data_IF_232797577025
#
_entry.id   IF_232797577025
#
_cell.length_a   1.000
_cell.length_b   1.000
_cell.length_c   1.000
_cell.angle_alpha   90.00
_cell.angle_beta   90.00
_cell.angle_gamma   90.00
#
_symmetry.space_group_name_H-M   'P 1'
#
loop_
_entity.id
_entity.type
_entity.pdbx_description
1 polymer ?
#
# COMPACT_ATOMS: atom_id res chain seq x y z
N UNK A 1 -4.21 -11.20 14.79
CA UNK A 1 -2.63 -11.29 14.21
C UNK A 1 -2.79 -10.35 13.19
N UNK A 2 -2.17 -8.94 13.03
CA UNK A 2 -1.96 -8.45 11.67
C UNK A 2 -2.25 -8.72 10.45
N UNK A 3 -3.60 -7.64 9.67
CA UNK A 3 -3.00 -8.87 8.62
C UNK A 3 -1.80 -8.55 7.91
N UNK A 4 -1.63 -9.73 6.50
CA UNK A 4 -0.58 -9.60 5.86
C UNK A 4 -0.75 -8.92 5.09
N UNK A 5 0.13 -8.51 3.70
CA UNK A 5 0.14 -8.36 2.47
C UNK A 5 -0.67 -8.76 1.63
N UNK A 6 -1.66 -7.95 1.01
CA UNK A 6 -2.59 -8.61 0.20
C UNK A 6 -2.31 -9.66 -1.12
N UNK A 7 -0.94 -9.66 -1.40
CA UNK A 7 -0.37 -10.19 -2.17
C UNK A 7 0.35 -11.62 -1.77
N UNK A 8 0.51 -11.58 -0.22
CA UNK A 8 0.99 -13.00 0.05
C UNK A 8 0.58 -13.98 -0.54
N UNK A 9 -1.10 -14.56 -0.20
CA UNK A 9 -1.60 -15.52 -0.48
C UNK A 9 -1.45 -15.80 -1.83
N UNK A 10 -0.64 -15.18 -2.77
CA UNK A 10 -1.04 -15.64 -4.12
C UNK A 10 0.66 -15.92 -4.00
N UNK A 11 1.62 -15.46 -3.42
CA UNK A 11 2.76 -15.67 -3.14
C UNK A 11 3.14 -17.03 -3.08
N UNK A 12 2.43 -17.00 -1.87
CA UNK A 12 2.29 -18.34 -1.23
C UNK A 12 1.93 -19.76 -1.21
N UNK A 13 1.09 -19.68 -2.55
CA UNK A 13 0.04 -21.01 -3.66
C UNK A 13 0.84 -21.03 -4.71
N UNK A 14 1.77 -20.22 -5.13
CA UNK A 14 2.11 -20.07 -6.23
C UNK A 14 4.10 -21.03 -5.57
N UNK A 15 4.52 -20.57 -4.60
CA UNK A 15 5.66 -21.19 -3.86
C UNK A 15 5.41 -22.86 -3.17
N UNK A 16 4.23 -22.29 -2.49
CA UNK A 16 3.56 -24.36 -2.75
C UNK A 16 3.77 -24.81 -3.94
N UNK A 17 2.88 -24.63 -4.97
CA UNK A 17 2.95 -25.80 -6.45
C UNK A 17 4.20 -25.91 -6.68
N UNK A 18 5.02 -24.89 -6.68
CA UNK A 18 6.48 -24.91 -7.36
C UNK A 18 7.33 -26.17 -6.58
N UNK A 19 7.26 -26.22 -5.14
CA UNK A 19 7.82 -26.88 -4.35
C UNK A 19 7.54 -28.61 -4.38
N UNK A 20 5.92 -28.61 -4.69
CA UNK A 20 5.11 -29.98 -4.74
C UNK A 20 5.17 -30.32 -6.83
N UNK A 21 5.78 -29.43 -7.33
CA UNK A 21 5.75 -29.52 -8.68
C UNK A 21 4.60 -29.71 -9.67
N UNK A 22 3.82 -29.11 -9.13
CA UNK A 22 2.47 -28.44 -9.44
C UNK A 22 2.40 -27.72 -10.67
N UNK A 23 2.00 -27.78 -11.88
CA UNK A 23 1.64 -26.59 -12.54
C UNK A 23 0.58 -25.26 -11.64
N UNK A 24 0.88 -24.21 -12.50
CA UNK A 24 0.45 -23.35 -11.50
C UNK A 24 1.10 -21.93 -12.44
N UNK A 25 -0.19 -20.73 -12.93
CA UNK A 25 0.64 -19.58 -13.62
C UNK A 25 0.18 -18.59 -12.61
N UNK A 26 0.48 -17.51 -13.21
CA UNK A 26 0.45 -15.81 -12.33
C UNK A 26 -0.28 -15.11 -13.54
N UNK A 27 -1.48 -14.48 -12.58
CA UNK A 27 -2.01 -13.39 -13.95
C UNK A 27 -1.45 -11.91 -13.08
N UNK A 28 -1.36 -10.99 -13.44
CA UNK A 28 -0.74 -10.01 -13.04
C UNK A 28 -1.24 -8.61 -14.03
N UNK A 29 -1.62 -7.41 -13.17
CA UNK A 29 -2.52 -6.12 -13.99
C UNK A 29 -1.24 -5.48 -13.84
N UNK A 30 -0.60 -5.39 -14.91
CA UNK A 30 0.77 -4.53 -15.17
C UNK A 30 0.76 -2.99 -15.35
N UNK A 31 -0.56 -2.75 -16.17
CA UNK A 31 -0.97 -1.01 -16.21
C UNK A 31 -2.57 -1.50 -15.82
N UNK A 32 -3.18 -0.21 -15.64
CA UNK A 32 -4.86 0.11 -15.45
C UNK A 32 -4.81 1.72 -15.40
N UNK A 33 -6.01 1.73 -16.08
CA UNK A 33 -6.10 3.20 -16.47
C UNK A 33 -7.76 2.96 -16.57
N UNK A 34 -8.76 4.51 -16.16
CA UNK A 34 -9.83 5.03 -16.08
C UNK A 34 -10.75 3.75 -14.76
N UNK A 35 -11.45 3.38 -15.42
CA UNK A 35 -12.89 2.87 -14.43
C UNK A 35 -12.24 0.93 -15.09
N UNK A 36 -11.31 0.72 -14.88
CA UNK A 36 -11.09 -0.47 -15.18
C UNK A 36 -10.87 -1.33 -13.57
N UNK A 37 -11.95 -2.94 -13.65
CA UNK A 37 -11.75 -3.84 -12.29
C UNK A 37 -10.65 -4.09 -11.48
N UNK A 38 -9.42 -4.43 -12.42
CA UNK A 38 -8.21 -4.50 -12.01
C UNK A 38 -7.26 -3.34 -11.47
N UNK A 39 -6.79 -3.24 -10.52
CA UNK A 39 -5.39 -1.86 -10.40
C UNK A 39 -4.33 -2.76 -10.51
N UNK A 40 -3.39 -1.33 -11.24
CA UNK A 40 -1.77 -1.81 -11.42
C UNK A 40 -1.49 -2.50 -9.76
N UNK A 41 -1.30 -3.83 -10.72
CA UNK A 41 -0.10 -3.74 -9.43
C UNK A 41 -0.80 -5.35 -8.96
N UNK A 42 -2.34 -5.90 -8.99
CA UNK A 42 -3.15 -6.81 -8.30
C UNK A 42 -2.71 -8.13 -9.36
N UNK A 43 -2.93 -9.10 -8.45
CA UNK A 43 -1.96 -10.54 -8.80
C UNK A 43 -3.06 -11.37 -8.46
N UNK A 44 -2.80 -12.70 -9.03
CA UNK A 44 -3.81 -14.00 -8.89
C UNK A 44 -2.64 -15.01 -9.27
N UNK A 45 -2.73 -16.42 -8.51
CA UNK A 45 -2.08 -17.55 -8.92
C UNK A 45 -3.02 -18.28 -9.19
N UNK A 46 -3.31 -19.39 -9.90
CA UNK A 46 -4.22 -20.31 -10.43
C UNK A 46 -3.46 -21.59 -11.03
N UNK A 47 -4.27 -22.20 -10.77
CA UNK A 47 -3.84 -23.97 -10.44
C UNK A 47 -4.97 -24.61 -10.97
N UNK A 48 -5.19 -25.72 -11.21
CA UNK A 48 -6.17 -26.41 -11.95
C UNK A 48 -7.75 -26.47 -11.32
N UNK A 49 -7.69 -26.24 -9.80
CA UNK A 49 -8.58 -27.06 -8.97
C UNK A 49 -8.78 -25.36 -8.08
N UNK A 50 -7.51 -24.72 -8.02
CA UNK A 50 -7.25 -23.52 -6.80
C UNK A 50 -7.12 -22.05 -7.44
N UNK A 51 -7.45 -20.94 -6.75
CA UNK A 51 -6.99 -19.75 -7.08
C UNK A 51 -6.44 -18.54 -5.72
N UNK A 52 -5.60 -17.81 -5.77
CA UNK A 52 -5.35 -17.09 -4.72
C UNK A 52 -5.09 -15.84 -5.17
N UNK A 53 -5.76 -14.35 -4.76
CA UNK A 53 -5.56 -12.82 -4.86
C UNK A 53 -6.73 -13.02 -6.43
N UNK A 54 -6.87 -11.90 -6.69
CA UNK A 54 -7.60 -11.41 -7.66
C UNK A 54 -6.56 -10.28 -8.79
N UNK A 55 -7.41 -10.06 -10.23
CA UNK A 55 -7.17 -9.27 -11.24
C UNK A 55 -8.34 -8.27 -11.09
N UNK A 56 -9.45 -8.39 -10.57
CA UNK A 56 -10.01 -7.17 -10.75
C UNK A 56 -11.81 -7.74 -10.37
N UNK A 57 -11.89 -9.16 -10.45
CA UNK A 57 -13.07 -9.76 -10.30
C UNK A 57 -13.71 -9.94 -11.62
N UNK A 58 -14.88 -10.18 -12.06
CA UNK A 58 -16.24 -10.28 -12.83
C UNK A 58 -15.71 -11.55 -14.10
N UNK A 59 -16.65 -11.36 -14.96
CA UNK A 59 -16.28 -12.20 -16.18
C UNK A 59 -15.18 -11.78 -16.70
N UNK A 60 -14.24 -11.10 -16.81
CA UNK A 60 -12.92 -11.35 -17.58
C UNK A 60 -11.84 -12.01 -16.59
N UNK A 61 -12.07 -11.74 -15.35
CA UNK A 61 -11.26 -12.79 -14.34
C UNK A 61 -11.33 -13.73 -14.55
N UNK A 62 -12.88 -14.58 -14.92
CA UNK A 62 -13.05 -15.63 -14.93
C UNK A 62 -12.30 -16.18 -16.59
N UNK A 63 -12.61 -15.34 -17.55
CA UNK A 63 -11.72 -15.58 -19.07
C UNK A 63 -10.26 -15.99 -18.39
N UNK A 64 -9.86 -15.12 -18.14
CA UNK A 64 -8.51 -15.06 -17.89
C UNK A 64 -7.70 -16.54 -17.05
N UNK A 65 -8.74 -16.92 -15.97
CA UNK A 65 -8.68 -17.85 -15.32
C UNK A 65 -8.89 -19.27 -16.13
N UNK A 66 -9.55 -19.31 -17.03
CA UNK A 66 -9.93 -20.83 -17.42
C UNK A 66 -8.91 -20.89 -19.00
N UNK A 67 -8.41 -19.37 -19.17
CA UNK A 67 -7.29 -19.53 -20.31
C UNK A 67 -5.99 -19.74 -19.32
N UNK A 68 -5.75 -19.58 -18.40
CA UNK A 68 -4.40 -19.98 -17.54
C UNK A 68 -4.62 -21.67 -17.42
N UNK A 69 -5.79 -21.76 -16.94
CA UNK A 69 -6.26 -23.67 -16.87
C UNK A 69 -5.72 -24.55 -17.98
N UNK A 70 -6.56 -23.78 -19.51
CA UNK A 70 -6.28 -24.52 -20.52
C UNK A 70 -4.48 -24.54 -20.66
N UNK A 71 -4.26 -23.38 -20.59
CA UNK A 71 -2.90 -23.30 -20.79
C UNK A 71 -1.77 -24.17 -19.33
N UNK A 72 -1.96 -24.45 -18.71
CA UNK A 72 -1.30 -25.22 -17.67
C UNK A 72 -1.54 -26.78 -18.32
N UNK A 73 -3.01 -27.49 -18.48
CA UNK A 73 -3.23 -28.80 -18.93
C UNK A 73 -2.45 -28.87 -20.27
N UNK A 74 -2.07 -27.74 -21.36
CA UNK A 74 -1.66 -28.38 -22.55
C UNK A 74 -0.28 -27.85 -22.63
N UNK A 75 0.66 -27.77 -21.18
CA UNK A 75 1.55 -27.73 -21.09
C UNK A 75 2.44 -26.28 -21.81
N UNK A 76 1.40 -25.73 -21.84
CA UNK A 76 1.97 -24.19 -22.95
C UNK A 76 2.51 -23.47 -22.06
N UNK A 77 3.75 -23.06 -22.03
CA UNK A 77 4.89 -22.50 -21.04
C UNK A 77 4.95 -21.07 -21.43
N UNK A 78 4.35 -20.94 -23.00
CA UNK A 78 4.75 -19.38 -23.20
C UNK A 78 3.79 -18.20 -22.41
N UNK A 79 4.40 -17.11 -21.65
CA UNK A 79 4.08 -15.73 -21.00
C UNK A 79 2.50 -15.21 -22.40
N UNK A 80 2.19 -14.44 -21.96
CA UNK A 80 1.25 -14.08 -22.60
C UNK A 80 0.69 -12.69 -22.03
N UNK A 81 0.99 -11.25 -22.47
CA UNK A 81 0.51 -10.13 -22.27
C UNK A 81 -0.22 -10.10 -23.49
N UNK A 82 -1.53 -9.12 -22.53
CA UNK A 82 -2.47 -8.53 -23.53
C UNK A 82 -3.27 -7.18 -23.04
N UNK A 83 -3.15 -6.18 -23.96
CA UNK A 83 -3.93 -4.94 -23.35
C UNK A 83 -5.51 -6.04 -23.49
N UNK A 84 -6.45 -5.19 -22.30
CA UNK A 84 -7.77 -5.56 -22.40
C UNK A 84 -8.35 -4.28 -22.33
N UNK A 85 -9.46 -3.92 -23.16
CA UNK A 85 -9.87 -3.01 -23.39
C UNK A 85 -11.72 -2.87 -23.07
N UNK A 86 -11.92 -2.10 -21.45
CA UNK A 86 -13.20 -2.16 -21.94
C UNK A 86 -14.53 -0.93 -22.05
N UNK A 87 -14.48 -1.08 -23.43
CA UNK A 87 -14.81 -0.16 -24.06
C UNK A 87 -16.16 -0.87 -24.96
N UNK A 88 -17.50 -0.29 -24.86
CA UNK A 88 -18.68 -0.52 -25.28
C UNK A 88 -18.92 -1.10 -26.76
N UNK A 89 -17.73 -0.48 -27.38
CA UNK A 89 -17.52 -0.47 -29.06
C UNK A 89 -16.50 -1.31 -29.68
N UNK A 90 -15.80 -2.23 -28.87
CA UNK A 90 -14.67 -2.57 -29.03
C UNK A 90 -14.86 -4.13 -30.28
N UNK A 91 -14.56 -4.56 -31.57
CA UNK A 91 -14.80 -5.42 -31.94
C UNK A 91 -14.30 -6.57 -31.72
N UNK A 92 -13.10 -6.61 -30.72
CA UNK A 92 -12.78 -8.14 -29.63
C UNK A 92 -12.53 -7.81 -28.38
N UNK A 93 -12.65 -9.17 -27.89
CA UNK A 93 -12.73 -8.97 -26.09
C UNK A 93 -13.54 -8.39 -25.44
N UNK A 94 -14.53 -8.11 -25.61
CA UNK A 94 -16.20 -7.69 -24.89
C UNK A 94 -16.07 -8.15 -23.47
N UNK A 95 -16.19 -7.38 -22.79
CA UNK A 95 -16.49 -7.73 -21.23
C UNK A 95 -17.77 -7.85 -20.79
N UNK A 96 -18.44 -7.12 -21.89
CA UNK A 96 -20.26 -6.89 -21.21
C UNK A 96 -20.20 -6.18 -20.28
N UNK A 97 -19.26 -5.34 -19.46
CA UNK A 97 -19.47 -4.36 -18.88
C UNK A 97 -19.48 -3.23 -19.38
N UNK A 98 -20.15 -2.05 -18.74
CA UNK A 98 -20.33 -0.65 -19.00
C UNK A 98 -19.10 0.20 -18.53
N UNK A 99 -18.30 -0.77 -18.33
CA UNK A 99 -16.46 0.36 -17.66
C UNK A 99 -15.72 0.72 -18.68
N UNK A 100 -15.33 2.09 -18.90
CA UNK A 100 -14.78 2.50 -20.07
C UNK A 100 -13.10 2.70 -19.17
N UNK A 101 -12.63 1.63 -18.77
CA UNK A 101 -11.02 1.66 -18.42
C UNK A 101 -9.94 0.67 -19.71
N UNK A 102 -9.09 0.45 -19.42
CA UNK A 102 -8.06 -0.06 -20.11
C UNK A 102 -7.12 -1.04 -19.13
N UNK A 103 -6.58 -2.17 -19.18
CA UNK A 103 -5.55 -2.81 -18.35
C UNK A 103 -4.69 -3.71 -19.50
N UNK A 104 -3.54 -3.64 -19.43
CA UNK A 104 -2.37 -5.06 -19.49
C UNK A 104 -2.52 -5.94 -18.56
N UNK A 105 -2.63 -7.40 -19.19
CA UNK A 105 -2.36 -8.19 -18.05
C UNK A 105 -1.66 -9.36 -18.55
N UNK A 106 -1.10 -9.65 -17.75
CA UNK A 106 0.11 -10.55 -17.80
C UNK A 106 -0.22 -12.17 -17.42
N UNK A 107 -0.56 -13.21 -18.35
CA UNK A 107 -0.35 -14.62 -17.93
C UNK A 107 1.18 -14.89 -18.10
N UNK A 108 1.56 -15.27 -16.82
CA UNK A 108 2.80 -16.38 -16.68
C UNK A 108 2.98 -17.59 -16.24
N UNK A 109 2.94 -18.79 -16.99
CA UNK A 109 3.45 -20.02 -16.32
C UNK A 109 4.64 -20.14 -15.59
N UNK A 110 4.51 -20.42 -14.33
CA UNK A 110 5.58 -20.84 -13.92
C UNK A 110 6.66 -21.85 -14.01
N UNK A 111 7.64 -21.52 -13.72
CA UNK A 111 8.54 -22.86 -14.33
C UNK A 111 9.63 -23.37 -12.71
N UNK A 112 9.81 -24.86 -12.81
CA UNK A 112 10.69 -24.74 -11.76
C UNK A 112 11.87 -23.98 -11.66
N UNK A 113 12.57 -23.20 -12.42
CA UNK A 113 13.35 -22.33 -12.27
C UNK A 113 13.31 -20.94 -11.40
N UNK A 114 11.76 -20.96 -11.68
CA UNK A 114 11.41 -19.44 -10.99
C UNK A 114 11.22 -19.93 -9.07
N UNK A 115 11.59 -20.76 -8.77
CA UNK A 115 11.06 -21.44 -7.36
C UNK A 115 12.05 -20.54 -6.26
N UNK A 116 13.38 -20.10 -6.81
CA UNK A 116 14.05 -19.01 -5.94
C UNK A 116 13.48 -17.55 -5.78
N UNK A 117 12.95 -17.21 -6.98
CA UNK A 117 12.51 -15.73 -6.93
C UNK A 117 11.43 -16.34 -6.17
N UNK A 118 10.35 -16.75 -5.99
CA UNK A 118 9.08 -17.02 -5.72
C UNK A 118 9.43 -17.46 -4.45
N UNK A 119 10.03 -17.90 -4.07
CA UNK A 119 10.25 -18.59 -2.36
C UNK A 119 11.12 -17.32 -1.44
N UNK A 120 11.95 -16.48 -2.20
CA UNK A 120 12.27 -15.07 -1.78
C UNK A 120 11.55 -14.07 -1.63
N UNK A 121 10.37 -13.79 -2.77
CA UNK A 121 8.97 -12.78 -2.39
C UNK A 121 8.29 -12.94 -1.60
N UNK A 122 7.80 -14.57 -1.55
CA UNK A 122 7.04 -15.08 0.07
C UNK A 122 7.89 -15.06 1.17
N UNK A 123 9.08 -15.45 1.22
CA UNK A 123 9.62 -14.78 2.31
C UNK A 123 9.64 -13.24 2.52
N UNK A 124 10.24 -12.24 1.51
CA UNK A 124 10.01 -11.32 1.97
C UNK A 124 8.69 -10.50 2.53
N UNK A 125 7.42 -10.89 1.97
CA UNK A 125 6.27 -10.57 2.47
C UNK A 125 6.10 -10.94 3.65
N UNK A 126 6.12 -12.13 4.02
CA UNK A 126 5.88 -12.38 4.93
C UNK A 126 7.07 -12.02 6.30
N UNK A 127 8.33 -11.50 6.26
CA UNK A 127 9.09 -10.93 7.09
C UNK A 127 8.70 -9.38 6.98
N UNK A 128 8.55 -8.65 5.96
CA UNK A 128 8.14 -7.53 5.99
C UNK A 128 9.49 -7.01 5.51
N UNK A 129 10.33 -7.53 5.41
CA UNK A 129 11.48 -6.91 4.95
C UNK A 129 11.84 -6.49 3.21
N UNK A 130 10.82 -6.07 2.59
CA UNK A 130 10.87 -5.58 1.60
C UNK A 130 11.79 -5.89 0.45
N UNK A 131 12.17 -5.01 -0.38
CA UNK A 131 13.37 -5.72 -1.62
C UNK A 131 12.19 -5.36 -3.21
N UNK A 132 12.11 -5.52 -4.42
CA UNK A 132 11.53 -5.50 -5.14
C UNK A 132 11.24 -6.81 -6.46
N UNK A 133 9.80 -6.81 -6.63
CA UNK A 133 9.62 -7.91 -8.03
C UNK A 133 10.28 -7.10 -9.10
N UNK A 134 10.87 -7.80 -9.76
CA UNK A 134 11.01 -7.54 -11.42
C UNK A 134 10.60 -8.17 -12.21
N UNK A 135 9.75 -7.96 -13.51
CA UNK A 135 8.90 -8.74 -14.41
C UNK A 135 9.70 -8.02 -15.90
N UNK A 136 10.26 -8.93 -16.89
CA UNK A 136 10.36 -8.56 -18.16
C UNK A 136 10.65 -9.54 -19.00
N UNK A 137 10.51 -9.20 -20.18
CA UNK A 137 10.59 -10.33 -21.89
C UNK A 137 11.79 -10.85 -21.62
N UNK A 138 12.82 -10.40 -20.89
CA UNK A 138 14.30 -10.76 -21.28
C UNK A 138 14.59 -11.60 -20.18
N UNK A 139 14.62 -11.41 -18.95
CA UNK A 139 14.84 -11.40 -17.88
C UNK A 139 13.94 -12.18 -16.71
N UNK A 140 12.53 -13.15 -17.36
CA UNK A 140 11.44 -13.36 -16.74
C UNK A 140 11.60 -12.99 -15.19
N UNK A 141 11.07 -13.40 -14.48
CA UNK A 141 10.70 -12.92 -13.20
C UNK A 141 11.76 -13.05 -12.22
N UNK A 142 12.26 -11.68 -11.19
CA UNK A 142 12.90 -12.06 -10.28
C UNK A 142 12.71 -11.01 -9.23
N UNK A 143 13.73 -11.29 -8.26
CA UNK A 143 13.79 -10.87 -6.90
C UNK A 143 14.79 -10.02 -6.69
N UNK A 144 14.14 -8.35 -5.76
CA UNK A 144 15.56 -7.62 -5.45
C UNK A 144 15.57 -7.79 -4.09
N UNK A 145 16.78 -7.98 -3.47
CA UNK A 145 16.31 -8.00 -2.09
C UNK A 145 16.68 -6.60 -1.99
N UNK A 146 16.03 -5.56 -0.68
CA UNK A 146 16.03 -4.21 -0.49
C UNK A 146 17.90 -4.13 -0.32
N UNK A 147 18.49 -2.64 -0.56
CA UNK A 147 19.52 -2.07 -0.96
C UNK A 147 20.19 -2.10 0.30
N UNK A 148 20.89 -2.97 0.94
CA UNK A 148 21.87 -3.19 2.61
C UNK A 148 22.40 -1.38 2.22
N UNK A 149 22.09 -1.11 3.34
CA UNK A 149 22.97 0.25 3.86
C UNK A 149 24.24 0.26 3.46
N UNK A 150 25.09 -0.76 3.14
CA UNK A 150 26.60 -0.67 2.94
C UNK A 150 27.04 -1.05 1.66
N UNK A 151 28.32 -0.40 1.34
CA UNK A 151 29.21 -0.31 0.17
C UNK A 151 28.97 0.31 -0.86
N UNK A 152 28.12 0.86 -1.26
CA UNK A 152 28.49 1.73 -2.81
C UNK A 152 27.24 2.97 -2.81
N UNK A 153 28.35 4.04 -2.91
CA UNK A 153 27.08 5.00 -3.11
C UNK A 153 26.24 5.73 -4.12
N UNK A 154 26.66 4.86 -5.00
CA UNK A 154 26.04 5.01 -6.67
C UNK A 154 24.74 4.06 -7.17
N UNK A 155 24.78 2.95 -6.31
CA UNK A 155 23.33 2.32 -6.55
C UNK A 155 22.47 1.87 -5.44
N UNK A 156 22.73 2.55 -4.39
CA UNK A 156 21.89 2.51 -3.25
C UNK A 156 20.74 4.16 -3.83
N UNK A 157 21.33 4.80 -4.77
CA UNK A 157 20.22 6.21 -5.13
C UNK A 157 19.28 5.24 -5.70
N UNK A 158 19.53 4.57 -7.00
CA UNK A 158 18.85 4.09 -7.92
C UNK A 158 17.59 2.87 -7.44
N UNK A 159 17.89 2.54 -6.18
CA UNK A 159 16.89 1.63 -5.78
C UNK A 159 15.64 2.31 -5.04
N UNK A 160 15.87 3.40 -3.95
CA UNK A 160 14.95 3.99 -3.59
C UNK A 160 14.27 5.13 -4.20
N UNK A 161 14.46 5.28 -5.95
CA UNK A 161 13.43 6.38 -6.56
C UNK A 161 12.79 5.61 -7.83
N UNK A 162 11.94 4.93 -6.70
CA UNK A 162 10.04 4.68 -7.74
C UNK A 162 9.82 5.83 -7.33
N UNK A 163 9.85 6.81 -7.93
CA UNK A 163 8.05 7.62 -8.16
C UNK A 163 6.90 7.46 -7.81
N UNK A 164 6.75 5.85 -7.90
CA UNK A 164 5.30 5.17 -7.70
C UNK A 164 6.03 4.00 -6.94
N UNK A 165 4.94 3.12 -6.50
CA UNK A 165 4.79 1.81 -5.57
C UNK A 165 5.14 0.78 -6.91
N UNK A 166 4.77 0.98 -8.05
CA UNK A 166 5.29 -0.18 -9.55
C UNK A 166 5.43 1.06 -10.86
N UNK A 167 6.03 0.54 -11.31
CA UNK A 167 6.16 1.25 -12.50
C UNK A 167 6.30 0.01 -13.58
N UNK A 168 5.84 0.61 -15.36
CA UNK A 168 5.61 -0.37 -16.40
C UNK A 168 5.86 0.29 -17.51
N UNK A 169 7.32 -0.12 -18.46
CA UNK A 169 7.49 -0.26 -19.39
C UNK A 169 7.06 -0.81 -20.53
N UNK A 170 5.88 -0.79 -21.38
CA UNK A 170 5.14 -1.11 -22.59
C UNK A 170 6.05 -1.58 -23.64
N UNK A 171 5.35 -2.41 -24.44
CA UNK A 171 6.56 -2.62 -25.45
C UNK A 171 6.94 -4.10 -26.11
N UNK A 172 7.51 -4.79 -27.28
CA UNK A 172 8.09 -5.83 -27.48
C UNK A 172 9.29 -6.34 -26.46
N UNK A 173 9.62 -5.03 -25.81
CA UNK A 173 10.95 -5.24 -24.58
C UNK A 173 10.33 -4.83 -23.09
N UNK A 174 8.75 -5.15 -22.57
CA UNK A 174 8.05 -4.77 -21.87
C UNK A 174 8.89 -4.97 -20.37
N UNK A 175 9.09 -4.32 -19.53
CA UNK A 175 9.08 -4.33 -18.17
C UNK A 175 8.49 -3.93 -17.37
N UNK A 176 8.21 -4.92 -15.96
CA UNK A 176 7.69 -4.41 -14.75
C UNK A 176 8.28 -4.44 -13.17
N UNK A 177 8.21 -3.35 -12.78
CA UNK A 177 8.71 -3.42 -11.47
C UNK A 177 8.07 -2.97 -10.30
N UNK A 178 8.08 -3.38 -9.20
CA UNK A 178 7.09 -3.41 -7.95
C UNK A 178 7.94 -3.54 -6.51
N UNK A 179 7.44 -2.23 -5.49
CA UNK A 179 8.23 -2.93 -4.29
C UNK A 179 7.05 -3.88 -3.92
N UNK A 180 7.83 -4.58 -3.28
CA UNK A 180 6.95 -5.89 -2.06
C UNK A 180 6.57 -5.08 -0.95
N UNK A 181 5.39 -5.64 -0.32
CA UNK A 181 4.94 -5.47 0.75
C UNK A 181 3.66 -4.52 0.77
N UNK A 182 3.66 -3.58 2.11
CA UNK A 182 2.65 -2.87 2.25
C UNK A 182 2.53 -1.53 0.96
N UNK A 183 1.52 -1.12 0.13
CA UNK A 183 1.70 -0.04 -0.61
C UNK A 183 2.09 1.72 0.31
N UNK A 184 1.28 1.55 1.20
CA UNK A 184 1.57 2.62 2.15
C UNK A 184 1.09 2.45 3.43
N UNK A 185 1.78 3.14 4.71
CA UNK A 185 1.79 3.30 5.32
C UNK A 185 1.22 4.17 6.89
N UNK A 186 0.14 3.93 7.38
CA UNK A 186 -0.20 4.45 8.59
C UNK A 186 0.23 3.98 10.05
N UNK A 187 0.79 5.78 10.59
CA UNK A 187 1.16 5.92 11.64
C UNK A 187 -0.08 6.60 12.56
N UNK A 188 -0.46 5.94 13.68
CA UNK A 188 -1.38 6.40 14.45
C UNK A 188 -0.60 6.88 16.02
N UNK A 189 -1.06 7.78 16.29
CA UNK A 189 -0.17 8.58 17.04
C UNK A 189 -1.15 8.94 17.97
N UNK A 190 -1.17 7.92 19.44
CA UNK A 190 -1.98 7.83 20.27
C UNK A 190 -3.13 6.73 20.13
N UNK A 191 -2.46 5.81 21.27
CA UNK A 191 -3.43 4.36 21.20
C UNK A 191 -4.76 4.09 22.14
N UNK A 192 -5.73 5.15 21.86
CA UNK A 192 -7.28 5.23 22.67
C UNK A 192 -8.09 4.36 21.96
N UNK A 193 -9.50 4.20 22.39
CA UNK A 193 -10.46 4.05 21.46
C UNK A 193 -10.61 3.73 20.07
N UNK A 194 -10.28 4.92 19.75
CA UNK A 194 -10.55 5.24 18.08
C UNK A 194 -9.35 4.87 17.49
N UNK A 195 -8.11 5.06 17.92
CA UNK A 195 -6.97 4.36 17.29
C UNK A 195 -7.26 2.91 17.27
N UNK A 196 -7.91 1.84 18.39
CA UNK A 196 -8.12 1.03 18.40
C UNK A 196 -9.03 0.26 17.09
N UNK A 197 -10.52 1.18 16.91
CA UNK A 197 -11.12 0.65 16.14
C UNK A 197 -10.93 1.42 14.65
N UNK A 198 -9.95 1.92 14.28
CA UNK A 198 -9.55 2.92 13.36
C UNK A 198 -8.30 1.93 12.73
N UNK A 199 -7.51 1.51 13.57
CA UNK A 199 -6.79 0.03 12.88
C UNK A 199 -7.60 -1.17 12.70
N UNK A 200 -8.41 -1.72 13.18
CA UNK A 200 -9.40 -2.26 12.54
C UNK A 200 -10.15 -2.11 11.42
N UNK A 201 -10.46 -1.48 10.96
CA UNK A 201 -10.88 -0.83 9.86
C UNK A 201 -9.71 -0.45 8.67
N UNK A 202 -8.33 -0.09 9.20
CA UNK A 202 -7.42 0.08 8.09
C UNK A 202 -6.73 -0.87 7.76
N UNK A 203 -6.73 -2.02 8.47
CA UNK A 203 -6.32 -3.05 8.52
C UNK A 203 -6.80 -4.20 7.12
N UNK A 204 -8.29 -3.41 6.82
CA UNK A 204 -8.84 -4.26 5.47
C UNK A 204 -8.52 -3.23 4.34
N UNK A 205 -7.54 -2.34 4.37
CA UNK A 205 -7.55 -1.39 3.55
C UNK A 205 -6.21 -1.27 3.32
N UNK A 206 -5.01 -2.32 3.19
CA UNK A 206 -4.12 -2.68 2.45
C UNK A 206 -2.97 -1.72 3.31
N UNK A 207 -2.85 -0.92 4.39
CA UNK A 207 -1.95 -0.22 5.30
C UNK A 207 -1.10 -1.11 5.77
N UNK A 208 0.23 -1.02 5.94
CA UNK A 208 1.44 -1.42 7.52
C UNK A 208 0.81 -0.12 8.81
N UNK A 209 0.26 -1.13 9.47
CA UNK A 209 0.00 -0.29 10.75
C UNK A 209 0.79 0.12 12.08
N UNK A 210 1.95 0.82 12.05
CA UNK A 210 1.86 1.55 13.18
C UNK A 210 0.73 2.50 14.44
N UNK A 211 1.11 2.17 15.77
CA UNK A 211 0.42 3.11 16.94
C UNK A 211 1.28 3.10 18.08
N UNK A 212 1.42 4.44 18.02
CA UNK A 212 2.69 4.84 19.02
C UNK A 212 1.35 5.72 20.22
N UNK A 213 2.20 5.35 21.24
CA UNK A 213 1.70 6.02 22.25
C UNK A 213 2.82 6.73 23.69
N UNK A 214 2.52 7.64 24.75
CA UNK A 214 3.29 7.98 25.59
C UNK A 214 3.37 6.77 26.77
N UNK A 215 2.24 6.48 26.67
CA UNK A 215 1.30 5.67 27.99
C UNK A 215 2.23 4.22 28.32
N UNK A 216 2.52 3.94 29.16
CA UNK A 216 2.80 2.67 29.69
C UNK A 216 1.81 1.73 29.56
N UNK A 217 1.59 0.54 29.59
CA UNK A 217 0.59 -0.31 29.82
C UNK A 217 -1.51 0.09 29.43
N UNK A 218 -1.05 0.07 28.28
CA UNK A 218 -2.38 0.97 27.76
C UNK A 218 -3.00 -0.12 26.97
N UNK A 219 -4.40 -0.62 27.74
CA UNK A 219 -5.42 -1.77 27.61
C UNK A 219 -5.27 -1.77 25.90
N UNK A 220 -5.63 -0.32 25.31
CA UNK A 220 -6.40 -0.56 24.03
C UNK A 220 -5.10 -0.72 23.03
N UNK A 221 -3.79 -0.25 23.50
CA UNK A 221 -2.37 -0.77 22.35
C UNK A 221 -2.16 -1.82 22.56
N UNK A 222 -2.51 -2.43 24.03
CA UNK A 222 -1.65 -4.05 24.51
C UNK A 222 -3.04 -4.76 23.17
N UNK A 223 -3.97 -4.60 23.46
CA UNK A 223 -5.37 -5.63 22.93
C UNK A 223 -5.00 -5.30 21.15
N UNK A 224 -4.65 -4.29 20.29
CA UNK A 224 -4.59 -4.08 18.84
C UNK A 224 -3.99 -5.03 18.59
N UNK A 225 -4.58 -6.18 18.00
CA UNK A 225 -4.20 -7.05 17.02
C UNK A 225 -3.66 -6.68 15.55
N UNK A 226 -4.77 -5.81 15.42
CA UNK A 226 -4.42 -5.40 13.65
C UNK A 226 -3.14 -4.62 13.53
N UNK A 227 -2.65 -3.59 14.47
CA UNK A 227 -1.41 -3.48 14.54
C UNK A 227 -0.36 -4.52 14.26
N UNK A 228 0.77 -3.74 13.13
CA UNK A 228 1.64 -4.46 13.29
C UNK A 228 3.04 -3.64 13.61
N UNK A 229 2.72 -3.07 14.25
CA UNK A 229 3.92 -2.44 15.58
C UNK A 229 3.16 -1.25 16.45
N UNK A 230 3.38 -1.43 17.23
CA UNK A 230 2.70 -1.35 18.86
C UNK A 230 4.06 -0.98 19.35
N UNK A 231 4.50 0.72 20.31
CA UNK A 231 5.33 1.16 20.68
C UNK A 231 4.80 1.93 21.54
N UNK A 232 5.82 2.22 22.86
CA UNK A 232 5.53 3.20 24.07
C UNK A 232 6.86 3.93 23.36
N UNK A 233 6.67 5.39 22.92
CA UNK A 233 7.77 6.24 22.99
C UNK A 233 7.36 7.77 23.72
N UNK A 234 8.06 8.41 23.67
CA UNK A 234 8.05 9.92 24.05
C UNK A 234 7.88 10.87 22.51
N UNK A 235 7.15 11.53 23.02
CA UNK A 235 6.49 11.93 21.98
C UNK A 235 7.21 13.48 21.45
N UNK A 236 8.44 13.90 22.37
CA UNK A 236 9.68 14.39 22.00
C UNK A 236 10.64 13.99 21.23
N UNK A 237 10.53 12.96 20.56
CA UNK A 237 11.06 11.85 19.58
C UNK A 237 10.42 11.50 18.87
N UNK A 238 9.02 11.81 18.55
CA UNK A 238 8.67 11.55 17.71
C UNK A 238 9.27 11.39 16.09
N UNK A 239 9.85 12.32 15.88
CA UNK A 239 9.87 12.76 14.24
C UNK A 239 11.19 11.45 14.08
N UNK A 240 11.77 10.93 14.69
CA UNK A 240 12.87 9.83 14.80
C UNK A 240 12.04 8.63 14.55
N UNK A 241 10.77 8.50 15.04
CA UNK A 241 10.28 7.20 15.03
C UNK A 241 9.30 7.28 13.41
N UNK A 242 9.14 8.43 12.81
CA UNK A 242 8.06 8.82 11.41
C UNK A 242 8.68 9.10 10.57
N UNK A 243 9.39 8.21 9.47
CA UNK A 243 10.00 8.53 8.71
C UNK A 243 9.27 9.16 7.54
N UNK A 244 9.82 10.53 6.70
CA UNK A 244 9.70 10.89 5.52
C UNK A 244 9.51 10.06 4.51
N UNK A 245 8.03 10.64 3.58
CA UNK A 245 7.73 9.40 2.63
C UNK A 245 5.95 10.02 1.70
N UNK A 246 6.44 9.44 -0.07
CA UNK A 246 5.07 9.89 -0.24
C UNK A 246 3.99 8.87 0.31
N UNK A 247 4.13 8.14 0.34
CA UNK A 247 3.46 6.81 0.86
C UNK A 247 3.20 6.96 2.67
N UNK A 248 3.76 7.57 3.26
CA UNK A 248 3.21 7.70 5.02
C UNK A 248 2.04 9.00 5.30
N UNK A 249 0.96 7.86 5.70
CA UNK A 249 -0.33 8.50 6.69
C UNK A 249 0.01 8.37 7.65
N UNK A 250 -0.13 9.91 8.51
CA UNK A 250 0.11 10.31 9.99
C UNK A 250 -1.47 10.65 10.78
N UNK A 251 -2.20 10.32 11.61
CA UNK A 251 -3.34 10.69 12.42
C UNK A 251 -2.93 10.81 13.35
N UNK A 252 -3.15 11.97 14.06
CA UNK A 252 -2.74 12.90 15.58
C UNK A 252 -3.81 12.07 16.27
N UNK A 253 -4.16 11.90 17.64
CA UNK A 253 -4.92 11.53 18.39
C UNK A 253 -4.85 11.48 19.67
N UNK A 254 -3.66 11.95 20.41
CA UNK A 254 -3.28 11.36 21.34
C UNK A 254 -4.12 12.06 22.84
N UNK A 255 -4.34 12.08 24.34
CA UNK A 255 -5.38 12.64 24.88
C UNK A 255 -5.33 14.03 25.32
N UNK A 256 -4.73 15.04 24.55
CA UNK A 256 -5.29 16.25 24.54
C UNK A 256 -4.19 17.45 23.87
N UNK A 257 -5.01 18.48 24.06
CA UNK A 257 -4.49 19.79 23.47
C UNK A 257 -2.43 20.02 23.14
N UNK A 258 -2.57 19.49 24.48
CA UNK A 258 -1.01 19.84 24.88
C UNK A 258 0.52 19.10 24.09
N UNK A 259 -0.44 17.57 24.24
CA UNK A 259 0.25 16.40 23.40
C UNK A 259 0.22 16.53 21.85
N UNK A 260 -0.62 17.01 21.60
CA UNK A 260 -0.72 16.84 20.23
C UNK A 260 -0.45 17.99 19.46
N UNK A 261 -0.15 18.72 19.88
CA UNK A 261 0.85 20.75 19.63
C UNK A 261 2.51 19.76 19.36
N UNK A 262 2.65 19.28 20.65
CA UNK A 262 4.07 18.74 21.08
C UNK A 262 4.56 17.88 19.51
N UNK A 263 3.42 16.46 19.11
CA UNK A 263 3.61 16.00 18.41
C UNK A 263 3.70 16.55 16.69
N UNK A 264 2.44 17.75 16.41
CA UNK A 264 2.62 18.37 15.06
C UNK A 264 4.00 19.01 15.12
N UNK A 265 4.20 20.06 16.30
CA UNK A 265 5.29 20.56 16.27
C UNK A 265 6.66 20.03 15.62
N UNK A 266 6.88 19.07 15.92
CA UNK A 266 8.06 17.81 15.88
C UNK A 266 7.68 17.46 14.22
N UNK A 267 6.83 17.17 13.97
CA UNK A 267 6.58 16.46 13.17
C UNK A 267 6.78 17.47 11.63
N UNK A 268 5.96 18.56 11.75
CA UNK A 268 6.07 19.40 10.75
C UNK A 268 7.67 20.42 10.86
N UNK A 269 8.36 20.47 11.74
CA UNK A 269 9.81 21.08 11.81
C UNK A 269 10.92 19.08 10.96
N UNK A 270 10.80 18.23 11.12
CA UNK A 270 10.84 17.23 9.91
C UNK A 270 10.38 17.38 8.63
N UNK A 271 8.81 18.22 8.69
CA UNK A 271 9.00 18.36 6.96
C UNK A 271 9.93 19.48 6.51
N UNK A 272 10.25 20.60 7.50
CA UNK A 272 10.87 21.37 6.98
C UNK A 272 12.28 21.26 6.26
N UNK A 273 12.96 20.00 7.23
CA UNK A 273 14.14 19.55 7.18
C UNK A 273 14.25 18.34 5.69
N UNK A 274 13.37 17.50 5.62
CA UNK A 274 13.18 16.32 5.02
C UNK A 274 12.31 16.90 3.68
N UNK A 275 12.66 18.34 2.84
CA UNK A 275 12.03 17.98 1.67
C UNK A 275 12.42 17.07 0.66
N UNK A 276 11.47 16.32 0.03
CA UNK A 276 12.18 15.63 -1.13
C UNK A 276 12.05 16.77 -2.43
N UNK A 277 12.39 16.16 -3.24
CA UNK A 277 12.38 16.90 -4.59
C UNK A 277 10.62 17.63 -4.97
N UNK A 278 10.06 16.52 -4.19
CA UNK A 278 8.24 16.75 -4.50
C UNK A 278 7.56 17.52 -3.25
N UNK A 279 8.37 17.92 -2.92
CA UNK A 279 7.50 18.86 -1.74
C UNK A 279 6.79 18.42 -0.69
N UNK A 280 6.10 17.29 -0.13
CA UNK A 280 5.73 16.75 1.57
C UNK A 280 6.50 16.00 1.67
N UNK A 281 6.27 15.35 3.04
CA UNK A 281 7.39 14.90 3.78
C UNK A 281 6.46 12.95 4.30
N UNK A 282 4.89 14.11 4.09
CA UNK A 282 4.02 13.30 4.25
C UNK A 282 2.77 13.50 3.13
N UNK A 283 1.80 11.81 3.16
CA UNK A 283 0.93 11.70 1.93
C UNK A 283 -0.40 12.29 3.12
N UNK A 284 -0.46 12.23 3.85
CA UNK A 284 -1.33 12.79 4.91
C UNK A 284 -0.93 12.99 6.23
N UNK A 285 -1.32 13.95 6.81
CA UNK A 285 -1.03 14.68 8.44
C UNK A 285 -2.17 15.08 9.08
N UNK A 286 -3.10 14.17 9.70
CA UNK A 286 -4.59 14.66 9.81
C UNK A 286 -4.41 15.13 11.79
N UNK A 287 -5.08 15.96 12.39
CA UNK A 287 -5.01 15.92 13.84
C UNK A 287 -7.12 15.16 14.05
N UNK A 288 -7.10 14.70 15.06
CA UNK A 288 -8.05 14.67 15.78
C UNK A 288 -8.75 15.39 16.75
N UNK A 289 -9.59 16.09 16.70
CA UNK A 289 -10.46 17.14 17.69
C UNK A 289 -11.55 17.88 17.27
N UNK A 290 -12.38 18.48 18.22
CA UNK A 290 -13.23 19.96 17.63
C UNK A 290 -12.50 20.80 16.57
N UNK A 291 -13.44 21.54 16.38
CA UNK A 291 -13.04 22.32 15.11
C UNK A 291 -12.42 23.81 15.96
N UNK A 292 -12.99 23.84 17.15
CA UNK A 292 -12.31 24.99 17.95
C UNK A 292 -11.05 24.06 18.64
N UNK A 293 -10.73 22.92 18.81
CA UNK A 293 -9.29 22.90 19.39
C UNK A 293 -8.68 22.81 17.84
N UNK A 294 -8.97 22.30 16.98
CA UNK A 294 -7.91 22.38 16.06
C UNK A 294 -7.75 23.56 15.36
N UNK A 295 -8.65 24.75 15.61
CA UNK A 295 -8.13 25.96 15.36
C UNK A 295 -6.64 26.56 16.00
N UNK A 296 -7.29 26.31 17.60
CA UNK A 296 -6.43 26.31 18.57
C UNK A 296 -5.12 25.70 18.43
N UNK A 297 -5.04 24.27 18.02
CA UNK A 297 -4.06 23.97 17.50
C UNK A 297 -2.89 24.63 16.24
N UNK A 298 -3.94 25.27 15.81
CA UNK A 298 -3.05 26.00 14.13
C UNK A 298 -2.88 27.42 14.68
N UNK A 299 -3.42 28.30 15.61
CA UNK A 299 -2.95 29.26 16.34
C UNK A 299 -1.66 29.14 17.24
N UNK A 300 -1.28 28.24 17.87
CA UNK A 300 -0.26 27.56 18.59
C UNK A 300 0.92 27.40 17.46
N UNK A 301 0.62 26.70 16.62
CA UNK A 301 1.55 26.58 15.41
C UNK A 301 2.35 27.52 14.43
N UNK A 302 1.36 29.22 14.50
CA UNK A 302 1.50 29.99 14.28
C UNK A 302 2.76 31.18 15.30
N UNK A 303 2.32 30.65 16.36
CA UNK A 303 2.95 31.44 17.36
C UNK A 303 4.30 30.50 17.38
N UNK A 304 4.92 29.36 16.65
CA UNK A 304 5.93 28.43 16.67
C UNK A 304 6.23 28.65 15.60
N UNK A 305 5.83 30.40 14.84
CA UNK A 305 6.54 30.04 13.46
C UNK A 305 6.66 29.44 12.56
N UNK A 306 5.20 28.78 12.19
CA UNK A 306 5.02 27.72 11.17
C UNK A 306 4.85 28.46 9.86
N UNK A 307 4.22 28.63 8.81
CA UNK A 307 3.84 29.48 7.83
C UNK A 307 2.97 28.57 7.61
N UNK A 308 1.88 29.80 7.20
CA UNK A 308 0.13 29.25 6.42
C UNK A 308 0.36 28.16 5.55
N UNK A 309 1.29 28.21 4.99
CA UNK A 309 1.71 27.10 3.68
C UNK A 309 1.84 25.74 4.79
N UNK A 310 2.35 25.68 5.46
CA UNK A 310 2.74 24.05 6.12
C UNK A 310 1.62 23.95 7.39
N UNK A 311 0.69 25.26 7.79
CA UNK A 311 0.13 24.55 8.54
C UNK A 311 -1.73 23.83 8.11
N UNK A 312 -1.75 24.62 6.17
CA UNK A 312 -2.68 24.60 5.26
C UNK A 312 -2.69 22.77 5.16
N UNK A 313 -1.89 22.33 5.45
CA UNK A 313 -1.56 20.90 4.77
C UNK A 313 -2.09 20.13 6.19
N UNK A 314 -2.01 20.93 7.31
CA UNK A 314 -2.77 20.02 8.75
C UNK A 314 -4.45 19.90 8.38
N UNK A 315 -4.62 18.34 8.11
CA UNK A 315 -5.92 17.97 7.83
C UNK A 315 -6.65 18.32 9.68
N UNK A 316 -7.64 18.48 10.33
CA UNK A 316 -8.14 19.08 10.90
C UNK A 316 -9.58 19.29 10.91
N UNK A 317 -10.56 19.03 11.74
CA UNK A 317 -10.98 18.04 12.74
C UNK A 317 -10.84 16.82 11.24
N UNK A 318 -10.03 15.75 11.54
CA UNK A 318 -9.97 14.72 10.57
C UNK A 318 -11.04 13.74 10.76
N UNK A 319 -11.33 13.57 9.07
CA UNK A 319 -12.64 12.29 8.51
C UNK A 319 -13.41 12.82 8.08
N UNK A 320 -14.29 12.47 6.90
CA UNK A 320 -15.15 12.90 6.46
C UNK A 320 -16.59 12.94 7.17
N UNK A 321 -17.23 14.35 6.81
CA UNK A 321 -18.66 14.70 7.84
C UNK A 321 -19.41 13.71 7.72
N UNK A 322 -19.63 12.96 8.03
CA UNK A 322 -20.65 11.53 8.43
C UNK A 322 -21.68 11.88 9.34
N UNK A 323 -21.24 12.57 10.46
CA UNK A 323 -21.70 12.68 11.82
C UNK A 323 -21.63 11.68 12.37
N UNK A 324 -20.17 11.29 12.56
CA UNK A 324 -19.76 9.93 13.40
C UNK A 324 -20.21 10.37 14.69
N UNK A 325 -19.94 9.10 16.01
CA UNK A 325 -20.86 9.44 17.45
C UNK A 325 -20.03 8.36 18.09
N UNK A 326 -19.93 7.54 17.46
CA UNK A 326 -19.22 6.53 18.29
C UNK A 326 -17.55 6.11 17.71
N UNK A 327 -16.80 5.70 18.66
CA UNK A 327 -15.25 5.12 17.63
C UNK A 327 -15.09 4.41 16.60
N UNK A 328 -16.29 3.77 16.25
CA UNK A 328 -16.20 2.76 15.37
C UNK A 328 -16.63 3.78 14.07
N UNK A 329 -17.44 4.46 13.97
CA UNK A 329 -17.78 5.85 13.24
C UNK A 329 -17.25 6.63 12.74
N UNK A 330 -16.13 6.98 13.88
CA UNK A 330 -15.30 8.35 13.71
C UNK A 330 -14.08 7.48 13.08
N UNK A 331 -13.89 6.00 13.18
CA UNK A 331 -12.48 5.06 12.57
C UNK A 331 -12.85 4.94 11.21
N UNK A 332 -14.32 5.08 10.61
CA UNK A 332 -14.79 4.95 8.94
C UNK A 332 -14.69 6.23 8.81
N UNK A 333 -15.74 7.46 9.18
CA UNK A 333 -14.87 8.82 8.71
C UNK A 333 -13.84 9.32 8.70
N UNK A 334 -12.16 8.45 9.37
CA UNK A 334 -11.19 8.76 9.11
C UNK A 334 -10.61 8.05 7.89
N UNK A 335 -11.01 6.59 7.91
CA UNK A 335 -10.67 5.56 7.15
C UNK A 335 -11.11 5.94 5.27
N UNK A 336 -12.33 6.76 5.41
CA UNK A 336 -12.72 7.43 4.40
C UNK A 336 -12.63 8.31 3.91
N UNK A 337 -11.76 9.49 4.30
CA UNK A 337 -10.75 10.49 4.22
C UNK A 337 -9.35 9.96 4.10
N UNK A 338 -9.00 8.94 4.41
CA UNK A 338 -7.28 8.01 4.00
C UNK A 338 -7.85 7.78 2.55
N UNK A 339 -8.79 7.00 2.08
CA UNK A 339 -8.95 6.71 0.67
C UNK A 339 -8.66 7.54 0.02
N UNK A 340 -9.58 8.88 0.46
CA UNK A 340 -9.78 9.83 -0.79
C UNK A 340 -8.45 10.91 -0.78
N UNK A 341 -7.78 10.69 0.48
CA UNK A 341 -6.09 10.93 0.33
C UNK A 341 -5.28 10.43 -0.73
N UNK A 342 -5.33 8.76 -0.57
CA UNK A 342 -4.71 8.12 -1.44
C UNK A 342 -4.92 8.22 -2.93
N UNK A 343 -6.04 8.46 -3.40
CA UNK A 343 -6.61 8.91 -4.81
C UNK A 343 -6.56 10.51 -5.23
N UNK A 344 -6.48 11.52 -4.23
CA UNK A 344 -6.37 12.51 -4.90
C UNK A 344 -5.40 12.35 -5.62
N UNK A 345 -4.93 13.60 -6.67
CA UNK A 345 -3.79 14.05 -7.36
C UNK A 345 -3.06 15.22 -6.22
N UNK A 346 -3.72 15.96 -5.81
CA UNK A 346 -3.76 17.11 -5.04
C UNK A 346 -3.80 17.17 -3.07
N UNK A 347 -3.86 15.86 -3.08
CA UNK A 347 -3.61 15.47 -1.42
C UNK A 347 -2.60 16.14 -0.48
#
# INVERSE_FOLDING_TARGET
MPSPPRDLPVWTLAAACLRAGTPVALLAVLRSEGSSPGRQGFKMAVTADTVAGSIGGGIMEHKWVELARQRLQSGDAMPLLRPQVHRREAPADRSGMMCSGEQDVLLWPLRPTDLAAVTAIESALQTLSGGFLEWSAANGLRFLPPATAATDGATAAAATDLAGFCDYQAGAAWGYRERLGFRDQLTIVGGGHVSLALSNVAAALDFELTVLDDRPNLPTLDSNQAAHHRRVIDYENIAAEIPAGPHRYVVVMTVGYRTDAVVLRHLLHRARQGRTRQGHPYRYLGVMGSTVKVAELRWGLREAGFSETEIARLRGPIGLPIQSQTPEEIAISIAAELIQARRSADF
#
